data_IF_111107619524
#
_entry.id   IF_111107619524
#
_cell.length_a   1.000
_cell.length_b   1.000
_cell.length_c   1.000
_cell.angle_alpha   90.00
_cell.angle_beta   90.00
_cell.angle_gamma   90.00
#
_symmetry.space_group_name_H-M   'P 1'
#
loop_
_entity.id
_entity.type
_entity.pdbx_description
1 polymer ?
#
# COMPACT_ATOMS: atom_id res chain seq x y z
N UNK A 1 -6.39 23.40 8.48
CA UNK A 1 -5.63 23.14 7.99
C UNK A 1 -6.66 22.31 7.44
N UNK A 2 -6.55 21.58 6.43
CA UNK A 2 -7.24 21.10 5.15
C UNK A 2 -6.93 19.38 5.72
N UNK A 3 -7.86 18.56 5.91
CA UNK A 3 -7.94 17.10 6.01
C UNK A 3 -6.54 16.66 5.71
N UNK A 4 -6.27 16.68 4.18
CA UNK A 4 -5.38 15.96 3.42
C UNK A 4 -4.01 16.28 4.14
N UNK A 5 -3.84 17.74 4.52
CA UNK A 5 -2.12 18.30 5.21
C UNK A 5 -2.11 17.64 6.71
N UNK A 6 -3.33 16.86 7.58
CA UNK A 6 -3.48 16.14 8.68
C UNK A 6 -3.00 14.76 8.43
N UNK A 7 -3.56 14.21 7.00
CA UNK A 7 -3.70 12.58 7.00
C UNK A 7 -2.10 12.62 5.77
N UNK A 8 -1.53 13.11 5.54
CA UNK A 8 0.23 13.37 5.17
C UNK A 8 0.87 13.78 6.11
N UNK A 9 0.86 14.34 7.16
CA UNK A 9 1.49 14.37 8.49
C UNK A 9 1.23 12.72 9.36
N UNK A 10 -0.02 12.51 9.13
CA UNK A 10 0.01 11.36 9.82
C UNK A 10 0.87 10.12 9.16
N UNK A 11 1.21 10.04 8.35
CA UNK A 11 1.52 9.07 7.67
C UNK A 11 3.48 8.65 8.03
N UNK A 12 4.18 9.55 8.88
CA UNK A 12 4.91 9.07 10.03
C UNK A 12 4.13 8.07 11.43
N UNK A 13 3.14 8.17 11.56
CA UNK A 13 2.52 7.77 12.73
C UNK A 13 2.14 6.03 12.27
N UNK A 14 2.13 5.89 11.08
CA UNK A 14 1.45 4.43 11.10
C UNK A 14 2.60 3.64 11.04
N UNK A 15 4.03 3.98 10.80
CA UNK A 15 5.42 2.71 11.29
C UNK A 15 5.70 2.94 10.21
N UNK A 16 6.36 1.63 9.68
CA UNK A 16 6.95 0.93 8.88
C UNK A 16 6.71 -0.45 8.43
N UNK A 17 6.40 -1.08 9.34
CA UNK A 17 5.99 -2.51 9.43
C UNK A 17 4.96 -2.61 8.69
N UNK A 18 4.68 -3.38 7.48
CA UNK A 18 3.08 -3.70 6.14
C UNK A 18 3.98 -4.98 6.34
N UNK A 19 2.26 -5.62 6.00
CA UNK A 19 2.48 -7.00 5.87
C UNK A 19 1.85 -7.01 4.78
N UNK A 20 1.88 -6.87 3.87
CA UNK A 20 1.77 -7.57 2.47
C UNK A 20 0.67 -9.16 2.78
N UNK A 21 -1.20 -9.09 2.14
CA UNK A 21 -1.94 -10.17 2.00
C UNK A 21 -1.70 -10.37 0.75
N UNK A 22 -2.18 -11.61 0.15
CA UNK A 22 -2.23 -12.09 -1.14
C UNK A 22 -3.29 -11.63 -1.90
N UNK A 23 -3.07 -10.75 -2.23
CA UNK A 23 -4.25 -10.10 -3.51
C UNK A 23 -2.95 -8.70 -4.15
N UNK A 24 -2.92 -8.76 -5.38
CA UNK A 24 -2.61 -7.72 -6.53
C UNK A 24 -3.63 -7.86 -7.40
N UNK A 25 -3.68 -6.99 -7.81
CA UNK A 25 -4.81 -6.80 -9.25
C UNK A 25 -4.22 -5.35 -9.61
N UNK A 26 -4.61 -5.82 -11.04
CA UNK A 26 -3.93 -4.88 -11.90
C UNK A 26 -5.19 -3.46 -11.53
N UNK A 27 -4.62 -2.27 -11.72
CA UNK A 27 -5.35 -1.40 -12.00
C UNK A 27 -5.27 -0.21 -13.28
N UNK A 28 -6.49 -0.61 -14.04
CA UNK A 28 -6.03 0.08 -15.57
C UNK A 28 -7.27 1.26 -15.07
N UNK A 29 -6.34 2.35 -16.21
CA UNK A 29 -7.57 3.77 -16.77
C UNK A 29 -9.02 3.32 -17.30
N UNK A 30 -9.46 3.94 -18.15
CA UNK A 30 -10.38 4.45 -18.57
C UNK A 30 -9.98 4.04 -20.41
N UNK A 31 -8.77 3.95 -20.45
CA UNK A 31 -8.15 3.66 -21.62
C UNK A 31 -7.70 1.91 -21.41
N UNK A 32 -8.03 1.24 -20.92
CA UNK A 32 -7.63 -0.10 -20.06
C UNK A 32 -6.10 -0.18 -20.34
N UNK A 33 -5.37 0.99 -20.08
CA UNK A 33 -3.59 0.94 -19.99
C UNK A 33 -3.29 0.85 -18.33
N UNK A 34 -2.32 -0.46 -18.27
CA UNK A 34 -1.91 -0.29 -16.85
C UNK A 34 -1.97 0.54 -16.27
N UNK A 35 -2.16 1.00 -15.25
CA UNK A 35 -2.02 2.33 -14.47
C UNK A 35 -1.04 1.87 -13.06
N UNK A 36 -1.02 0.73 -12.96
CA UNK A 36 -0.32 0.22 -11.36
C UNK A 36 -1.06 -1.15 -10.94
N UNK A 37 -0.79 -1.51 -9.68
CA UNK A 37 -1.00 -2.41 -8.80
C UNK A 37 -1.75 -2.16 -7.63
N UNK A 38 -3.42 -2.52 -7.15
CA UNK A 38 -3.69 -2.47 -5.78
C UNK A 38 -3.17 -3.89 -5.10
N UNK A 39 -2.77 -3.95 -4.07
CA UNK A 39 -2.33 -4.89 -3.41
C UNK A 39 -3.28 -4.48 -1.73
N UNK A 40 -3.78 -5.82 -0.81
CA UNK A 40 -3.74 -5.61 0.37
C UNK A 40 -2.94 -5.52 1.19
N UNK A 41 -2.99 -5.07 2.09
CA UNK A 41 -1.81 -4.83 3.45
C UNK A 41 -2.61 -4.89 4.16
N UNK A 42 -1.96 -5.24 5.25
CA UNK A 42 -2.65 -5.23 6.44
C UNK A 42 -0.47 -4.07 7.46
N UNK A 43 -1.90 -3.49 8.44
CA UNK A 43 -0.99 -2.69 9.14
C UNK A 43 -0.51 -3.13 10.33
N UNK A 44 0.54 -4.09 11.10
CA UNK A 44 0.50 -4.53 12.32
C UNK A 44 2.01 -4.17 12.88
N UNK A 45 2.30 -2.55 12.78
CA UNK A 45 3.53 -1.80 13.36
C UNK A 45 3.14 -1.83 14.59
N UNK A 46 4.27 -2.45 15.70
CA UNK A 46 3.63 -2.45 17.71
C UNK A 46 3.94 -1.46 17.62
N UNK A 47 4.97 -0.26 16.97
CA UNK A 47 5.04 1.58 17.06
C UNK A 47 4.13 2.16 16.92
N UNK A 48 3.36 1.68 16.29
CA UNK A 48 1.87 2.05 15.63
C UNK A 48 0.86 2.97 16.29
N UNK A 49 0.49 3.64 16.60
CA UNK A 49 -0.76 3.90 16.98
C UNK A 49 -1.85 3.30 16.27
N UNK A 50 -1.57 2.71 15.14
CA UNK A 50 -2.71 2.48 14.36
C UNK A 50 -2.45 1.15 14.15
N UNK A 51 -3.93 -0.01 14.17
CA UNK A 51 -4.12 -1.28 13.58
C UNK A 51 -4.59 -1.23 12.75
N UNK A 52 -4.16 -1.37 11.09
CA UNK A 52 -5.26 -1.55 9.89
C UNK A 52 -5.51 -2.69 9.36
N UNK A 53 -6.33 -3.34 9.79
CA UNK A 53 -6.59 -5.26 9.75
C UNK A 53 -6.19 -5.64 7.73
N UNK A 54 -6.92 -4.76 6.93
CA UNK A 54 -6.69 -4.88 5.73
C UNK A 54 -7.27 -3.47 5.21
N UNK A 55 -5.61 -2.90 4.62
CA UNK A 55 -6.22 -1.94 3.62
C UNK A 55 -5.65 -1.75 1.99
N UNK A 56 -6.46 -1.58 1.30
CA UNK A 56 -6.08 -1.30 -0.51
C UNK A 56 -5.21 -0.86 -0.76
N UNK A 57 -3.77 -0.76 -1.46
CA UNK A 57 -2.77 0.23 -1.39
C UNK A 57 -2.38 -0.06 -2.89
N UNK A 58 -2.65 1.42 -3.07
CA UNK A 58 -2.48 2.05 -5.17
C UNK A 58 -1.08 1.84 -5.11
N UNK A 59 -0.20 0.71 -5.67
CA UNK A 59 1.20 0.38 -5.80
C UNK A 59 0.96 1.45 -7.68
N UNK A 60 2.03 2.58 -7.82
CA UNK A 60 2.08 3.45 -9.27
C UNK A 60 3.29 2.36 -10.25
N UNK A 61 3.93 1.64 -9.21
CA UNK A 61 5.41 1.25 -10.25
C UNK A 61 4.34 0.09 -11.11
N UNK A 62 5.03 0.16 -12.17
CA UNK A 62 4.28 -0.92 -13.37
C UNK A 62 4.89 -2.23 -13.51
N UNK A 63 6.28 -2.15 -12.93
CA UNK A 63 7.64 -3.13 -12.47
C UNK A 63 7.86 -2.86 -11.36
N UNK A 64 6.75 -3.61 -10.34
CA UNK A 64 7.30 -3.48 -8.91
C UNK A 64 8.32 -4.45 -8.24
N UNK A 65 9.21 -4.24 -7.74
CA UNK A 65 10.82 -4.86 -6.98
C UNK A 65 9.93 -6.30 -6.64
N UNK A 66 8.51 -6.72 -5.89
CA UNK A 66 7.91 -8.17 -6.10
C UNK A 66 6.99 -8.08 -6.76
N UNK A 67 7.14 -9.41 -7.74
CA UNK A 67 6.55 -10.15 -8.77
C UNK A 67 4.93 -10.16 -8.03
N UNK A 68 4.27 -10.17 -9.47
CA UNK A 68 3.20 -10.57 -9.33
C UNK A 68 2.54 -12.02 -8.72
N UNK A 69 3.81 -12.93 -9.14
CA UNK A 69 3.58 -14.42 -9.23
C UNK A 69 4.04 -14.97 -7.77
N UNK A 70 4.47 -13.65 -6.91
CA UNK A 70 5.16 -14.17 -5.95
C UNK A 70 3.69 -13.64 -4.90
N UNK A 71 3.42 -12.60 -5.06
CA UNK A 71 1.99 -12.15 -4.71
C UNK A 71 0.98 -13.01 -4.41
N UNK A 72 1.12 -13.84 -5.79
CA UNK A 72 -0.19 -14.74 -5.48
C UNK A 72 0.20 -15.88 -5.13
N UNK A 73 1.19 -16.01 -4.50
CA UNK A 73 1.84 -17.17 -3.31
C UNK A 73 0.98 -17.08 -1.91
N UNK A 74 0.53 -18.06 -1.49
CA UNK A 74 -0.58 -18.61 -1.12
C UNK A 74 0.27 -17.85 0.78
N UNK A 75 1.14 -16.87 1.39
CA UNK A 75 2.01 -16.60 2.46
C UNK A 75 1.70 -15.10 2.25
N UNK A 76 1.46 -14.73 3.29
CA UNK A 76 1.43 -13.24 3.74
C UNK A 76 3.15 -13.38 3.91
N UNK A 77 3.81 -11.47 3.68
CA UNK A 77 5.32 -11.10 3.51
C UNK A 77 5.10 -9.50 4.25
N UNK A 78 6.19 -9.75 5.05
CA UNK A 78 6.43 -8.49 5.61
C UNK A 78 7.40 -7.69 4.41
N UNK A 79 6.80 -6.41 4.14
CA UNK A 79 7.15 -5.35 3.02
C UNK A 79 6.91 -3.87 3.30
N UNK A 80 7.97 -3.12 2.71
CA UNK A 80 8.31 -1.90 2.86
C UNK A 80 7.64 -1.45 1.69
N UNK A 81 6.35 0.05 1.96
CA UNK A 81 6.37 0.64 1.28
C UNK A 81 6.79 1.99 1.02
N UNK A 82 7.58 1.83 -0.28
CA UNK A 82 8.50 3.62 -0.80
C UNK A 82 7.32 4.90 -0.99
N UNK A 83 7.54 5.46 -0.52
CA UNK A 83 6.64 7.03 -0.27
C UNK A 83 5.23 6.45 -0.03
N UNK A 84 5.19 6.09 0.96
CA UNK A 84 4.01 5.45 1.35
C UNK A 84 2.98 7.04 1.49
N UNK A 85 1.93 6.97 1.53
CA UNK A 85 1.07 8.10 1.50
C UNK A 85 -0.21 7.89 1.92
N UNK A 86 -1.26 8.65 2.62
CA UNK A 86 -2.25 8.54 2.43
C UNK A 86 -3.02 10.27 2.37
N UNK A 87 -4.48 9.77 1.54
CA UNK A 87 -5.29 11.13 1.27
C UNK A 87 -7.08 10.66 1.19
N UNK A 88 -7.58 11.91 1.24
CA UNK A 88 -8.92 11.48 1.06
C UNK A 88 -9.90 11.89 -0.54
N UNK A 89 -10.21 11.37 -0.54
CA UNK A 89 -11.01 11.72 -1.88
C UNK A 89 -12.97 11.01 -1.63
N UNK A 90 -13.40 11.78 -1.98
CA UNK A 90 -15.22 11.43 -2.08
C UNK A 90 -15.59 10.91 -0.26
N UNK A 91 -14.67 11.19 0.59
CA UNK A 91 -15.34 10.65 1.61
C UNK A 91 -14.58 9.37 2.63
N UNK A 92 -13.80 8.89 1.15
CA UNK A 92 -13.34 7.39 1.29
C UNK A 92 -11.62 7.56 1.37
N UNK A 93 -10.93 7.45 2.53
CA UNK A 93 -9.41 7.18 2.53
C UNK A 93 -9.02 6.78 1.16
N UNK A 94 -7.71 7.22 0.75
CA UNK A 94 -6.86 6.01 -0.02
C UNK A 94 -5.57 6.14 0.17
N UNK A 95 -4.64 5.13 -0.06
CA UNK A 95 -3.46 4.75 0.35
C UNK A 95 -2.46 4.75 -0.99
N UNK A 96 -1.52 5.08 -0.83
CA UNK A 96 -0.89 4.73 -1.92
C UNK A 96 0.79 4.62 -1.72
N UNK A 97 1.61 3.92 -2.90
CA UNK A 97 2.99 3.87 -2.44
C UNK A 97 3.26 4.21 -4.00
N UNK A 98 4.64 4.56 -4.22
CA UNK A 98 5.65 3.97 -5.48
C UNK A 98 5.87 2.99 -5.71
N UNK A 99 6.50 2.06 -4.93
CA UNK A 99 6.87 0.81 -4.86
C UNK A 99 6.38 0.08 -3.43
N UNK A 100 6.62 -1.02 -3.37
CA UNK A 100 6.55 -2.33 -2.73
C UNK A 100 8.02 -3.39 -2.76
N UNK A 101 9.00 -3.06 -1.47
CA UNK A 101 10.04 -4.01 -1.51
C UNK A 101 9.68 -5.13 -0.41
N UNK A 102 10.56 -6.18 -0.51
CA UNK A 102 10.56 -6.82 0.21
C UNK A 102 11.08 -6.97 1.49
N UNK A 103 11.13 -7.27 2.98
CA UNK A 103 11.98 -7.24 3.71
C UNK A 103 12.90 -8.06 3.79
N UNK A 104 12.50 -9.44 3.56
CA UNK A 104 13.46 -10.62 3.27
C UNK A 104 13.38 -10.92 1.88
N UNK A 105 14.63 -11.37 1.35
CA UNK A 105 14.99 -12.14 -0.18
C UNK A 105 14.68 -13.32 0.42
#
# INVERSE_FOLDING_TARGET
MKLNDVLSQSVDLFGSHFIAVKSMTEVKDKEQKLTGYRVNISLQDPDSPFYLELISVKISNLNPTISYQEMLSNKTREVLLENFSCGQYKENLYFSATNILPVTK
#
